data_IF_333453295209
#
_entry.id   IF_333453295209
#
_cell.length_a   1.000
_cell.length_b   1.000
_cell.length_c   1.000
_cell.angle_alpha   90.00
_cell.angle_beta   90.00
_cell.angle_gamma   90.00
#
_symmetry.space_group_name_H-M   'P 1'
#
loop_
_entity.id
_entity.type
_entity.pdbx_description
1 polymer ?
#
# COMPACT_ATOMS: atom_id res chain seq x y z
N UNK A 1 -68.22 27.02 -28.42
CA UNK A 1 -69.13 26.38 -27.54
C UNK A 1 -68.43 24.98 -26.77
N UNK A 2 -68.75 24.52 -25.74
CA UNK A 2 -68.19 23.29 -25.04
C UNK A 2 -66.66 23.43 -25.02
N UNK A 3 -66.52 23.44 -23.49
CA UNK A 3 -66.45 23.07 -22.20
C UNK A 3 -65.45 21.34 -22.16
N UNK A 4 -64.84 21.12 -21.60
CA UNK A 4 -64.21 21.44 -20.26
C UNK A 4 -62.75 20.50 -20.02
N UNK A 5 -61.42 21.48 -19.60
CA UNK A 5 -61.31 20.63 -18.06
C UNK A 5 -60.81 19.55 -17.79
N UNK A 6 -59.71 19.49 -17.03
CA UNK A 6 -59.43 18.72 -16.41
C UNK A 6 -58.52 17.36 -16.79
N UNK A 7 -57.46 16.51 -16.38
CA UNK A 7 -56.77 16.86 -15.12
C UNK A 7 -54.96 16.78 -15.70
N UNK A 8 -54.21 16.87 -14.60
CA UNK A 8 -52.81 17.08 -14.35
C UNK A 8 -52.07 15.76 -13.72
N UNK A 9 -51.14 15.39 -14.28
CA UNK A 9 -50.15 14.89 -13.22
C UNK A 9 -49.13 13.77 -14.10
N UNK A 10 -47.80 13.82 -14.21
CA UNK A 10 -46.93 12.81 -14.66
C UNK A 10 -45.75 13.45 -14.97
N UNK A 11 -45.13 13.91 -14.21
CA UNK A 11 -43.51 14.83 -14.13
C UNK A 11 -42.68 13.89 -13.70
N UNK A 12 -41.60 13.01 -14.78
CA UNK A 12 -40.38 12.75 -14.21
C UNK A 12 -39.45 12.96 -15.16
N UNK A 13 -38.84 13.73 -15.37
CA UNK A 13 -37.22 14.10 -16.22
C UNK A 13 -36.46 13.29 -15.53
N UNK A 14 -35.41 12.75 -16.49
CA UNK A 14 -34.06 13.30 -15.97
C UNK A 14 -33.43 12.01 -15.87
N UNK A 15 -31.82 11.04 -16.36
CA UNK A 15 -31.30 11.81 -17.68
C UNK A 15 -30.58 10.57 -18.09
N UNK A 16 -30.76 10.32 -19.39
CA UNK A 16 -29.71 9.11 -20.11
C UNK A 16 -28.51 9.35 -20.34
N UNK A 17 -27.58 9.27 -19.44
CA UNK A 17 -26.42 10.06 -19.93
C UNK A 17 -25.34 8.95 -19.10
N UNK A 18 -25.06 7.70 -19.71
CA UNK A 18 -23.81 7.04 -19.42
C UNK A 18 -23.22 6.59 -20.28
N UNK A 19 -22.31 6.99 -20.69
CA UNK A 19 -21.11 6.55 -21.82
C UNK A 19 -20.08 6.60 -21.35
N UNK A 20 -19.87 5.28 -21.36
CA UNK A 20 -18.61 4.47 -20.90
C UNK A 20 -17.41 4.43 -19.69
N UNK A 21 -17.21 3.29 -19.33
CA UNK A 21 -15.86 2.55 -19.13
C UNK A 21 -15.71 1.20 -18.91
N UNK A 22 -15.20 0.13 -19.99
CA UNK A 22 -14.41 -1.01 -19.44
C UNK A 22 -15.09 -2.20 -19.06
N UNK A 23 -15.60 -3.02 -19.47
CA UNK A 23 -15.63 -4.17 -19.09
C UNK A 23 -14.43 -5.10 -18.20
N UNK A 24 -14.82 -5.24 -17.14
CA UNK A 24 -14.11 -5.94 -16.04
C UNK A 24 -14.01 -7.30 -16.64
N UNK A 25 -13.08 -7.54 -17.10
CA UNK A 25 -12.52 -9.14 -17.51
C UNK A 25 -12.42 -10.07 -15.81
N UNK A 26 -13.36 -10.68 -16.07
CA UNK A 26 -13.75 -12.08 -15.03
C UNK A 26 -11.73 -12.78 -14.46
N UNK A 27 -11.60 -12.82 -13.44
CA UNK A 27 -10.69 -14.03 -13.16
C UNK A 27 -9.68 -13.66 -11.80
N UNK A 28 -9.89 -13.15 -10.91
CA UNK A 28 -9.05 -13.29 -9.56
C UNK A 28 -10.24 -13.46 -8.92
N UNK A 29 -10.60 -14.57 -7.98
CA UNK A 29 -11.41 -14.56 -7.20
C UNK A 29 -10.54 -14.32 -5.68
N UNK A 30 -10.79 -13.02 -5.41
CA UNK A 30 -9.62 -12.97 -3.74
C UNK A 30 -10.54 -13.74 -2.36
N UNK A 31 -9.85 -15.06 -2.91
CA UNK A 31 -9.89 -15.85 -1.61
C UNK A 31 -9.77 -14.94 -0.24
N UNK A 32 -11.21 -14.99 0.59
CA UNK A 32 -10.61 -14.17 2.07
C UNK A 32 -9.91 -15.13 2.87
N UNK A 33 -8.94 -15.26 3.04
CA UNK A 33 -7.93 -16.01 3.64
C UNK A 33 -6.72 -16.25 3.30
N UNK A 34 -5.87 -16.08 2.43
CA UNK A 34 -4.41 -15.82 2.56
C UNK A 34 -3.76 -14.68 1.92
N UNK A 35 -4.50 -13.58 2.43
CA UNK A 35 -3.77 -12.18 2.33
C UNK A 35 -3.76 -11.82 0.75
N UNK A 36 -3.87 -10.54 0.11
CA UNK A 36 -4.01 -10.23 -1.19
C UNK A 36 -2.67 -10.24 -1.56
N UNK A 37 -2.16 -9.85 -3.26
CA UNK A 37 -1.25 -10.21 -3.71
C UNK A 37 -0.19 -9.07 -2.97
N UNK A 38 -0.34 -8.39 -2.27
CA UNK A 38 0.30 -7.47 -0.86
C UNK A 38 0.78 -8.27 0.00
N UNK A 39 0.26 -9.38 0.32
CA UNK A 39 0.24 -9.85 1.47
C UNK A 39 2.07 -10.50 0.96
N UNK A 40 2.07 -11.39 -0.09
CA UNK A 40 2.78 -12.11 -0.34
C UNK A 40 4.63 -11.42 -0.24
N UNK A 41 3.81 -9.99 -1.37
CA UNK A 41 5.00 -8.75 -1.71
C UNK A 41 5.56 -8.67 0.14
N UNK A 42 4.83 -8.54 0.92
CA UNK A 42 5.22 -8.63 2.06
C UNK A 42 6.12 -9.28 2.74
N UNK A 43 5.90 -10.87 2.60
CA UNK A 43 6.49 -11.73 2.82
C UNK A 43 7.84 -11.66 2.69
N UNK A 44 8.28 -11.39 0.93
CA UNK A 44 9.24 -11.00 0.03
C UNK A 44 10.58 -10.37 0.70
N UNK A 45 9.73 -8.96 1.22
CA UNK A 45 10.16 -8.06 1.93
C UNK A 45 10.85 -8.75 3.33
N UNK A 46 10.27 -9.53 4.07
CA UNK A 46 10.48 -10.62 5.12
C UNK A 46 11.57 -11.59 4.86
N UNK A 47 11.52 -12.07 3.96
CA UNK A 47 12.56 -13.17 3.37
C UNK A 47 13.79 -12.07 3.14
N UNK A 48 13.53 -11.18 2.59
CA UNK A 48 15.05 -10.53 1.93
C UNK A 48 15.29 -9.49 3.46
N UNK A 49 14.56 -9.38 4.78
CA UNK A 49 14.60 -8.63 5.93
C UNK A 49 16.43 -8.04 5.87
N UNK A 50 17.12 -9.16 5.99
CA UNK A 50 18.75 -8.60 6.08
C UNK A 50 19.02 -7.39 5.20
N UNK A 51 18.41 -6.99 4.06
CA UNK A 51 18.82 -5.86 2.87
C UNK A 51 18.42 -4.69 3.19
N UNK A 52 16.90 -5.30 3.69
CA UNK A 52 15.43 -3.79 4.42
C UNK A 52 16.82 -3.58 5.73
N UNK A 53 16.72 -4.02 6.35
CA UNK A 53 17.43 -3.60 8.03
C UNK A 53 18.39 -4.57 8.32
N UNK A 54 19.67 -4.26 7.72
CA UNK A 54 20.81 -4.76 8.46
C UNK A 54 21.37 -4.53 9.89
N UNK A 55 21.09 -5.55 10.55
CA UNK A 55 20.84 -5.29 12.60
C UNK A 55 22.50 -4.96 12.65
N UNK A 56 23.12 -3.77 12.30
CA UNK A 56 24.52 -3.56 12.23
C UNK A 56 24.71 -2.33 13.52
N UNK A 57 24.23 -3.05 14.88
CA UNK A 57 24.30 -2.21 16.12
C UNK A 57 23.34 -1.51 16.97
N UNK A 58 21.90 -1.57 15.96
CA UNK A 58 20.57 -1.27 16.50
C UNK A 58 19.96 0.51 16.57
N UNK A 59 20.55 1.24 15.72
CA UNK A 59 20.06 2.57 15.86
C UNK A 59 18.00 2.23 15.98
N UNK A 60 17.19 2.78 16.31
CA UNK A 60 15.79 2.57 15.67
C UNK A 60 15.60 2.99 14.51
N UNK A 61 14.59 2.40 14.17
CA UNK A 61 14.68 2.92 12.31
C UNK A 61 12.59 3.33 12.31
N UNK A 62 12.83 3.82 11.02
CA UNK A 62 11.06 4.43 10.68
C UNK A 62 11.26 3.31 9.44
N UNK A 63 10.23 2.71 9.35
CA UNK A 63 9.50 2.31 8.21
C UNK A 63 8.36 2.36 7.14
N UNK A 64 8.45 2.12 6.29
CA UNK A 64 7.07 2.55 5.62
C UNK A 64 6.67 1.37 4.40
N UNK A 65 5.37 0.82 3.91
CA UNK A 65 5.36 -0.01 2.93
C UNK A 65 4.16 0.68 2.16
N UNK A 66 4.40 0.81 0.70
CA UNK A 66 3.27 1.65 -0.17
C UNK A 66 3.49 1.09 -1.35
N UNK A 67 2.59 1.36 -2.57
CA UNK A 67 2.90 1.28 -4.10
C UNK A 67 3.25 2.63 -4.26
N UNK A 68 4.48 2.98 -4.40
CA UNK A 68 4.94 4.72 -4.41
C UNK A 68 4.33 5.25 -5.58
N UNK A 69 4.95 4.14 -6.97
CA UNK A 69 4.57 4.48 -8.15
C UNK A 69 3.25 4.34 -9.30
N UNK A 70 2.15 3.79 -7.77
CA UNK A 70 1.01 2.86 -8.67
C UNK A 70 1.04 1.54 -9.76
N UNK A 71 2.33 0.91 -9.43
CA UNK A 71 2.45 0.20 -10.80
C UNK A 71 2.31 -1.57 -10.23
N UNK A 72 1.71 -1.80 -8.96
CA UNK A 72 1.32 -2.62 -8.47
C UNK A 72 2.13 -3.77 -7.33
N UNK A 73 3.69 -3.14 -7.54
CA UNK A 73 4.63 -3.53 -6.82
C UNK A 73 5.24 -2.57 -5.36
N UNK A 74 5.05 -3.53 -4.28
CA UNK A 74 5.36 -2.66 -3.59
C UNK A 74 6.79 -2.09 -3.23
N UNK A 75 6.76 -0.76 -2.75
CA UNK A 75 8.21 -0.17 -2.06
C UNK A 75 8.12 -0.48 -0.31
N UNK A 76 9.41 -0.75 0.27
CA UNK A 76 9.56 -0.88 1.32
C UNK A 76 10.47 0.59 1.84
N UNK A 77 10.30 1.88 2.29
CA UNK A 77 10.71 2.50 2.75
C UNK A 77 11.26 2.38 3.95
N UNK A 78 13.21 2.90 4.53
CA UNK A 78 13.65 2.73 5.54
C UNK A 78 14.27 3.72 5.78
N UNK A 79 14.54 4.74 7.12
CA UNK A 79 14.90 5.74 7.56
C UNK A 79 15.17 5.58 8.85
N UNK A 80 16.46 6.45 9.37
CA UNK A 80 16.46 6.72 10.88
C UNK A 80 15.50 7.74 11.08
N UNK A 81 14.79 8.05 12.36
CA UNK A 81 14.22 8.73 12.93
C UNK A 81 14.52 9.88 12.94
N UNK A 82 15.80 9.86 13.29
CA UNK A 82 16.20 11.41 13.99
C UNK A 82 16.91 12.18 11.75
N UNK A 83 17.19 11.35 11.05
CA UNK A 83 17.50 12.05 9.75
C UNK A 83 16.42 12.60 8.91
N UNK A 84 16.88 13.63 8.19
CA UNK A 84 16.29 14.45 7.42
C UNK A 84 16.74 14.02 6.18
N UNK A 85 17.17 12.91 5.95
CA UNK A 85 17.72 12.18 4.20
C UNK A 85 16.67 11.77 3.61
N UNK A 86 17.01 11.48 2.34
CA UNK A 86 15.89 10.43 1.63
C UNK A 86 15.97 9.22 1.91
N UNK A 87 14.88 8.87 2.16
CA UNK A 87 14.64 7.01 2.81
C UNK A 87 15.60 6.46 1.87
N UNK A 88 16.24 5.10 1.75
CA UNK A 88 16.63 4.15 1.50
C UNK A 88 15.41 3.42 0.81
N UNK A 89 14.92 3.11 -0.77
CA UNK A 89 13.19 2.44 -0.98
C UNK A 89 14.33 1.16 -1.56
N UNK A 90 13.04 0.24 -1.54
CA UNK A 90 13.25 -1.17 -1.99
C UNK A 90 12.32 -1.40 -2.42
N UNK A 91 11.87 -1.82 -3.64
CA UNK A 91 10.86 -2.03 -4.50
C UNK A 91 10.40 -3.89 -4.77
N UNK A 92 9.71 -4.89 -4.26
CA UNK A 92 9.79 -6.12 -4.31
C UNK A 92 9.50 -6.32 -6.38
N UNK A 93 10.63 -7.21 -6.47
CA UNK A 93 10.62 -7.78 -7.82
C UNK A 93 10.21 -9.34 -7.54
N UNK A 94 8.43 -9.77 -7.38
CA UNK A 94 7.92 -10.76 -6.93
C UNK A 94 8.63 -12.12 -7.97
N UNK A 95 8.55 -12.33 -9.46
CA UNK A 95 8.70 -12.88 -10.47
C UNK A 95 10.53 -13.76 -9.76
N UNK A 96 11.54 -12.95 -8.59
CA UNK A 96 13.11 -13.07 -8.17
C UNK A 96 12.95 -13.39 -7.09
N UNK A 97 11.43 -13.29 -6.12
CA UNK A 97 11.52 -13.73 -4.75
C UNK A 97 12.64 -12.57 -4.13
N UNK A 98 12.82 -11.61 -4.58
CA UNK A 98 13.59 -10.55 -4.69
C UNK A 98 13.59 -9.26 -4.37
N UNK A 99 14.58 -8.40 -4.08
CA UNK A 99 14.11 -6.59 -3.96
C UNK A 99 15.15 -5.99 -4.72
N UNK A 100 14.73 -4.88 -5.30
CA UNK A 100 15.50 -3.92 -6.12
C UNK A 100 15.40 -2.68 -5.52
N UNK A 101 16.84 -2.14 -5.16
CA UNK A 101 16.93 -1.14 -4.83
C UNK A 101 16.83 0.51 -5.51
N UNK A 102 15.65 1.31 -5.35
CA UNK A 102 15.41 2.28 -6.06
C UNK A 102 16.37 3.69 -5.47
N UNK A 103 16.64 4.42 -6.64
CA UNK A 103 17.80 5.25 -6.71
C UNK A 103 17.17 6.99 -5.88
N UNK A 104 17.92 7.65 -5.65
CA UNK A 104 16.69 8.66 -4.94
C UNK A 104 16.69 10.00 -6.07
N UNK A 105 16.70 9.59 -7.33
CA UNK A 105 16.23 10.55 -8.73
C UNK A 105 14.77 9.90 -8.61
N UNK A 106 14.82 8.79 -8.38
CA UNK A 106 13.31 8.03 -8.95
C UNK A 106 12.29 8.44 -7.79
N UNK A 107 12.53 8.01 -6.24
CA UNK A 107 12.48 8.39 -4.99
C UNK A 107 11.26 9.62 -5.37
N UNK A 108 12.53 10.69 -5.44
CA UNK A 108 11.90 12.25 -5.01
C UNK A 108 11.09 12.53 -6.31
N UNK A 109 11.25 11.73 -7.87
CA UNK A 109 9.92 11.84 -8.29
C UNK A 109 8.55 11.67 -7.94
N UNK A 110 8.54 10.51 -7.25
CA UNK A 110 7.07 9.40 -7.29
C UNK A 110 6.88 10.18 -5.77
N UNK A 111 7.59 10.51 -4.50
CA UNK A 111 6.74 11.32 -3.27
C UNK A 111 6.11 12.72 -3.50
N UNK A 112 6.24 13.09 -4.63
CA UNK A 112 5.60 14.81 -4.72
C UNK A 112 4.11 14.34 -4.70
N UNK A 113 3.81 15.18 -3.47
CA UNK A 113 1.92 15.54 -3.14
C UNK A 113 1.68 14.26 -2.71
N UNK A 114 2.47 13.21 -2.50
CA UNK A 114 1.92 11.92 -1.75
C UNK A 114 2.40 12.14 0.14
N UNK A 115 1.51 11.56 1.20
CA UNK A 115 2.18 11.47 2.49
C UNK A 115 2.12 10.05 2.58
N UNK A 116 2.91 9.62 3.72
CA UNK A 116 3.46 8.31 3.87
C UNK A 116 3.41 8.36 5.34
N UNK A 117 2.70 7.34 5.19
CA UNK A 117 2.33 6.55 6.79
C UNK A 117 3.71 5.63 7.33
N UNK A 118 4.45 6.33 8.23
CA UNK A 118 5.53 5.86 9.12
C UNK A 118 5.35 5.22 9.96
N UNK A 119 5.74 4.17 10.09
CA UNK A 119 6.09 3.58 12.04
C UNK A 119 7.36 3.50 12.31
N UNK A 120 7.71 3.53 13.44
CA UNK A 120 8.73 2.92 14.15
C UNK A 120 8.74 1.06 14.47
N UNK A 121 9.84 0.46 14.10
CA UNK A 121 9.82 -1.05 14.59
C UNK A 121 11.11 -0.60 15.37
N UNK A 122 10.58 -0.93 16.93
CA UNK A 122 11.77 -1.31 18.27
C UNK A 122 12.37 -2.10 17.87
N UNK A 123 13.92 -2.33 18.26
CA UNK A 123 15.08 -3.21 17.74
C UNK A 123 14.47 -4.72 18.07
N UNK A 124 13.96 -4.96 18.97
CA UNK A 124 13.57 -5.87 19.40
C UNK A 124 12.27 -6.74 18.22
N UNK A 125 11.25 -6.18 17.63
CA UNK A 125 10.20 -6.02 16.84
C UNK A 125 10.83 -6.46 15.57
N UNK A 126 11.85 -5.55 15.33
CA UNK A 126 12.62 -5.69 13.72
C UNK A 126 13.70 -6.54 13.71
N UNK A 127 13.89 -7.23 14.95
CA UNK A 127 14.73 -8.80 14.84
C UNK A 127 14.07 -9.61 14.83
N UNK A 128 12.57 -9.83 15.24
CA UNK A 128 11.81 -11.04 14.95
C UNK A 128 12.00 -11.47 13.62
N UNK A 129 11.98 -10.80 12.83
CA UNK A 129 12.52 -11.86 11.33
C UNK A 129 13.18 -12.60 11.61
N UNK A 130 14.41 -12.03 12.00
CA UNK A 130 15.85 -12.83 12.34
C UNK A 130 15.97 -13.83 13.42
N UNK A 131 14.87 -14.01 14.67
CA UNK A 131 14.76 -15.03 15.48
C UNK A 131 13.68 -16.14 15.02
N UNK A 132 13.13 -15.96 13.99
CA UNK A 132 12.07 -16.64 13.16
C UNK A 132 10.81 -16.29 13.65
N UNK A 133 10.67 -15.08 14.73
CA UNK A 133 9.11 -14.26 14.94
C UNK A 133 8.93 -13.42 13.71
N UNK A 134 8.15 -13.94 12.62
CA UNK A 134 7.55 -13.29 11.95
C UNK A 134 6.63 -12.25 12.04
N UNK A 135 5.26 -12.62 12.44
CA UNK A 135 3.90 -12.59 12.96
C UNK A 135 4.34 -10.45 13.40
N UNK A 136 5.14 -10.46 14.20
CA UNK A 136 4.89 -8.71 14.34
C UNK A 136 5.11 -7.92 13.42
N UNK A 137 6.54 -8.25 12.92
CA UNK A 137 6.90 -7.77 11.28
C UNK A 137 5.74 -7.74 10.33
N UNK A 138 5.05 -9.11 9.94
CA UNK A 138 4.07 -8.92 9.00
C UNK A 138 3.33 -8.27 9.39
N UNK A 139 2.56 -7.92 10.62
CA UNK A 139 1.11 -7.08 11.06
C UNK A 139 1.80 -5.65 10.75
N UNK A 140 2.85 -5.28 11.09
CA UNK A 140 3.31 -3.95 11.17
C UNK A 140 3.65 -3.59 9.89
N UNK A 141 4.16 -3.94 8.89
CA UNK A 141 4.64 -3.90 7.63
C UNK A 141 3.12 -4.12 6.58
N UNK A 142 1.98 -5.01 7.05
CA UNK A 142 1.04 -4.56 6.82
C UNK A 142 -0.01 -3.59 7.03
N UNK A 143 0.34 -3.36 8.59
CA UNK A 143 -0.32 -2.01 8.87
C UNK A 143 -0.26 -0.76 8.16
N UNK A 144 1.06 -1.01 7.56
CA UNK A 144 1.61 0.55 6.76
C UNK A 144 1.19 0.31 5.74
N UNK A 145 1.23 -0.24 5.22
CA UNK A 145 0.33 -0.86 3.24
C UNK A 145 -1.06 0.05 3.62
N UNK A 146 -1.78 -1.03 4.65
CA UNK A 146 -2.97 0.07 4.76
C UNK A 146 -3.50 0.87 5.30
N UNK A 147 -2.67 1.63 5.65
CA UNK A 147 -3.14 3.17 6.04
C UNK A 147 -2.49 3.75 4.82
N UNK A 148 -1.40 3.68 4.48
CA UNK A 148 -1.20 4.62 3.11
C UNK A 148 -2.31 4.02 1.89
N UNK A 149 -2.81 2.65 1.92
CA UNK A 149 -3.81 2.64 0.40
C UNK A 149 -5.19 3.11 1.07
N UNK A 150 -5.23 3.48 2.39
CA UNK A 150 -6.53 4.30 3.13
C UNK A 150 -8.19 2.91 3.52
N UNK A 151 -7.43 1.89 3.32
CA UNK A 151 -7.65 0.21 4.22
C UNK A 151 -8.17 0.57 5.42
N UNK A 152 -7.36 1.03 5.78
CA UNK A 152 -6.87 1.29 7.57
C UNK A 152 -7.27 3.25 8.12
N UNK A 153 -7.66 3.58 8.98
CA UNK A 153 -7.30 4.55 9.68
C UNK A 153 -5.95 5.04 10.10
N UNK A 154 -5.47 4.52 11.01
CA UNK A 154 -4.41 4.51 11.99
C UNK A 154 -3.66 3.13 11.72
N UNK A 155 -2.80 3.38 12.42
CA UNK A 155 -1.88 2.02 12.81
C UNK A 155 -2.49 1.09 14.56
N UNK A 156 -2.39 -0.09 14.38
CA UNK A 156 -2.81 -1.03 15.89
C UNK A 156 -2.54 -2.03 15.84
#
# INVERSE_FOLDING_TARGET
MRFGKILLMGLMAACLMGASSRAWDEGNTICPGDGGAEAEQIRIFIKNWKKVYPMDGEPVREFAVTDLDGNGLLEILVRSPESEDIPVVYEVTPDHDGLKKRNKKWYSRQISGQSIAWFVMHPETAAGPWTGNIDDAEAMLQDSYDVNTGRKEAFG
#
